data_IF_401025994429
#
_entry.id   IF_401025994429
#
_cell.length_a   1.000
_cell.length_b   1.000
_cell.length_c   1.000
_cell.angle_alpha   90.00
_cell.angle_beta   90.00
_cell.angle_gamma   90.00
#
_symmetry.space_group_name_H-M   'P 1'
#
loop_
_entity.id
_entity.type
_entity.pdbx_description
1 polymer ?
#
# COMPACT_ATOMS: atom_id res chain seq x y z
N UNK A 1 32.11 -48.11 -7.59
CA UNK A 1 33.61 -47.52 -6.84
C UNK A 1 33.05 -46.49 -6.02
N UNK A 2 33.06 -46.48 -4.85
CA UNK A 2 32.97 -45.17 -3.75
C UNK A 2 34.31 -44.23 -3.63
N UNK A 3 33.91 -42.85 -3.95
CA UNK A 3 35.28 -42.53 -3.37
C UNK A 3 34.14 -40.36 -3.69
N UNK A 4 34.80 -39.27 -2.48
CA UNK A 4 34.56 -38.78 -1.57
C UNK A 4 34.04 -37.60 -1.55
N UNK A 5 33.71 -37.24 0.05
CA UNK A 5 34.16 -36.07 0.69
C UNK A 5 34.62 -34.62 -0.11
N UNK A 6 33.43 -33.50 0.14
CA UNK A 6 33.66 -32.35 0.76
C UNK A 6 35.08 -31.88 0.88
N UNK A 7 35.48 -30.76 -0.05
CA UNK A 7 35.44 -29.84 0.90
C UNK A 7 35.89 -28.56 -0.27
N UNK A 8 35.41 -27.06 -0.11
CA UNK A 8 36.28 -26.04 -0.27
C UNK A 8 36.47 -25.11 -2.19
N UNK A 9 35.36 -24.44 -2.38
CA UNK A 9 36.14 -22.96 -2.56
C UNK A 9 34.94 -21.78 -1.97
N UNK A 10 35.09 -21.35 -0.80
CA UNK A 10 34.76 -20.07 -0.61
C UNK A 10 35.37 -18.99 -1.38
N UNK A 11 34.36 -18.49 -2.49
CA UNK A 11 34.52 -17.18 -3.18
C UNK A 11 33.08 -16.53 -2.89
N UNK A 12 33.39 -15.23 -1.90
CA UNK A 12 31.88 -14.52 -1.68
C UNK A 12 31.60 -13.85 -3.12
N UNK A 13 31.03 -14.26 -3.77
CA UNK A 13 29.63 -13.72 -4.67
C UNK A 13 28.87 -13.08 -4.38
N UNK A 14 28.97 -11.98 -3.90
CA UNK A 14 27.53 -11.10 -3.63
C UNK A 14 26.54 -11.39 -4.94
N UNK A 15 25.69 -12.39 -4.28
CA UNK A 15 24.57 -12.81 -4.90
C UNK A 15 23.54 -11.60 -5.56
N UNK A 16 23.78 -10.88 -6.48
CA UNK A 16 22.80 -10.24 -6.55
C UNK A 16 21.30 -10.62 -6.49
N UNK A 17 21.17 -9.97 -5.91
CA UNK A 17 19.66 -10.57 -5.22
C UNK A 17 18.70 -10.06 -6.60
N UNK A 18 17.70 -11.48 -6.44
CA UNK A 18 17.01 -11.46 -7.68
C UNK A 18 15.80 -10.22 -7.68
N UNK A 19 15.15 -9.59 -8.87
CA UNK A 19 14.10 -8.79 -8.58
C UNK A 19 12.59 -9.44 -8.03
N UNK A 20 12.48 -10.44 -7.52
CA UNK A 20 11.77 -11.12 -6.78
C UNK A 20 12.04 -11.19 -5.21
N UNK A 21 13.18 -11.65 -5.20
CA UNK A 21 13.71 -11.44 -3.45
C UNK A 21 13.85 -10.43 -3.27
N UNK A 22 13.94 -9.29 -3.61
CA UNK A 22 14.03 -7.81 -3.24
C UNK A 22 12.28 -7.62 -2.71
N UNK A 23 11.36 -8.13 -3.75
CA UNK A 23 10.35 -7.52 -3.65
C UNK A 23 9.25 -8.29 -2.73
N UNK A 24 9.83 -10.28 -2.50
CA UNK A 24 9.57 -10.33 -1.46
C UNK A 24 9.80 -10.07 0.04
N UNK A 25 11.06 -9.82 -0.44
CA UNK A 25 11.64 -9.27 1.38
C UNK A 25 10.67 -7.98 2.06
N UNK A 26 10.40 -7.01 0.96
CA UNK A 26 9.65 -6.23 0.91
C UNK A 26 8.25 -6.82 1.60
N UNK A 27 7.46 -7.26 0.96
CA UNK A 27 6.32 -8.59 1.20
C UNK A 27 5.85 -8.64 2.31
N UNK A 28 7.02 -9.49 2.93
CA UNK A 28 7.20 -10.30 4.01
C UNK A 28 7.61 -9.28 5.30
N UNK A 29 8.76 -8.48 5.15
CA UNK A 29 9.12 -7.70 6.47
C UNK A 29 8.88 -6.71 6.43
N UNK A 30 7.93 -5.75 5.68
CA UNK A 30 7.24 -4.58 5.62
C UNK A 30 6.12 -4.91 6.00
N UNK A 31 5.19 -6.10 5.42
CA UNK A 31 3.95 -6.62 5.01
C UNK A 31 3.21 -6.08 4.28
N UNK A 32 1.67 -5.93 3.91
CA UNK A 32 1.49 -5.37 3.13
C UNK A 32 -0.12 -4.88 4.10
N UNK A 33 -0.61 -3.63 4.19
CA UNK A 33 -1.42 -3.34 5.56
C UNK A 33 -2.59 -3.78 4.56
N UNK A 34 -3.48 -5.38 5.56
CA UNK A 34 -4.31 -6.21 5.55
C UNK A 34 -5.35 -5.65 5.86
N UNK A 35 -5.16 -4.69 7.33
CA UNK A 35 -6.30 -4.06 8.03
C UNK A 35 -7.13 -2.82 7.52
N UNK A 36 -8.24 -2.60 7.57
CA UNK A 36 -9.08 -1.28 7.16
C UNK A 36 -8.39 -0.39 7.94
N UNK A 37 -8.57 1.11 7.34
CA UNK A 37 -7.79 2.16 7.58
C UNK A 37 -8.50 2.84 8.64
N UNK A 38 -7.93 2.66 10.33
CA UNK A 38 -8.92 2.96 11.34
C UNK A 38 -8.22 4.22 11.69
N UNK A 39 -9.31 5.35 11.36
CA UNK A 39 -8.89 6.35 11.54
C UNK A 39 -8.28 7.55 12.68
N UNK A 40 -8.64 6.75 13.93
CA UNK A 40 -8.39 7.25 15.34
C UNK A 40 -6.50 7.14 15.23
N UNK A 41 -6.23 5.79 14.17
CA UNK A 41 -4.62 5.39 14.99
C UNK A 41 -3.98 6.84 13.85
N UNK A 42 -4.37 7.69 12.62
CA UNK A 42 -3.64 8.49 12.12
C UNK A 42 -3.12 9.64 12.70
N UNK A 43 -2.48 10.42 12.41
CA UNK A 43 -1.52 11.51 12.51
C UNK A 43 -2.77 12.57 12.03
N UNK A 44 -2.83 13.63 13.87
CA UNK A 44 -3.94 14.31 13.84
C UNK A 44 -3.77 15.55 12.45
N UNK A 45 -3.31 15.51 11.98
CA UNK A 45 -3.22 16.97 10.83
C UNK A 45 -3.15 16.22 9.41
N UNK A 46 -3.37 14.49 9.60
CA UNK A 46 -3.40 13.75 8.31
C UNK A 46 -4.81 13.34 8.30
N UNK A 47 -5.46 13.14 9.96
CA UNK A 47 -6.86 12.65 9.84
C UNK A 47 -8.02 14.34 9.56
N UNK A 48 -7.28 15.45 10.11
CA UNK A 48 -7.86 16.57 9.85
C UNK A 48 -8.17 16.61 8.40
N UNK A 49 -7.19 17.09 7.68
CA UNK A 49 -7.02 16.99 6.15
C UNK A 49 -7.78 15.69 5.35
N UNK A 50 -7.74 14.52 5.87
CA UNK A 50 -9.11 13.85 5.31
C UNK A 50 -10.13 14.02 5.68
N UNK A 51 -10.89 14.46 7.08
CA UNK A 51 -11.95 15.40 7.30
C UNK A 51 -12.59 15.98 6.07
N UNK A 52 -11.79 17.35 5.98
CA UNK A 52 -11.85 17.96 5.15
C UNK A 52 -12.01 17.69 3.71
N UNK A 53 -10.91 17.22 3.47
CA UNK A 53 -11.54 16.65 1.76
C UNK A 53 -13.02 15.75 1.82
N UNK A 54 -13.19 15.03 2.98
CA UNK A 54 -14.51 14.24 2.72
C UNK A 54 -15.60 14.89 2.81
N UNK A 55 -15.09 16.01 3.44
CA UNK A 55 -16.55 17.01 3.64
C UNK A 55 -16.76 17.76 2.38
N UNK A 56 -16.23 18.56 1.48
CA UNK A 56 -15.82 18.87 0.39
C UNK A 56 -16.40 17.55 -0.62
N UNK A 57 -15.64 16.53 -0.73
CA UNK A 57 -16.91 15.73 -1.26
C UNK A 57 -18.03 15.75 -1.34
N UNK A 58 -18.67 15.13 -0.06
CA UNK A 58 -20.26 15.21 0.13
C UNK A 58 -21.02 16.15 -0.32
N UNK A 59 -20.27 17.69 -0.01
CA UNK A 59 -21.15 18.57 -0.52
C UNK A 59 -21.23 18.91 -1.58
N UNK A 60 -19.96 18.67 -2.25
CA UNK A 60 -20.06 18.44 -4.02
C UNK A 60 -20.58 17.58 -4.56
N UNK A 61 -21.07 16.01 -4.20
CA UNK A 61 -22.17 15.11 -4.16
C UNK A 61 -23.49 15.48 -4.00
N UNK A 62 -23.49 16.25 -3.06
CA UNK A 62 -24.61 16.40 -2.86
C UNK A 62 -25.51 17.67 -4.04
N UNK A 63 -24.70 18.72 -4.02
CA UNK A 63 -25.01 19.91 -5.00
C UNK A 63 -25.08 19.09 -6.44
N UNK A 64 -24.20 18.24 -6.53
CA UNK A 64 -24.30 17.39 -7.87
C UNK A 64 -25.80 16.78 -8.18
N UNK A 65 -26.53 16.09 -7.08
CA UNK A 65 -27.74 15.52 -7.07
C UNK A 65 -28.61 16.49 -6.91
N UNK A 66 -28.50 17.34 -6.55
CA UNK A 66 -29.50 18.47 -6.45
C UNK A 66 -29.72 18.96 -7.93
N UNK A 67 -28.13 19.95 -8.42
CA UNK A 67 -29.05 20.09 -9.75
C UNK A 67 -28.75 19.48 -10.89
N UNK A 68 -28.87 17.59 -10.74
CA UNK A 68 -28.89 16.73 -11.71
C UNK A 68 -30.40 16.96 -11.56
N UNK A 69 -31.03 16.64 -10.54
CA UNK A 69 -32.79 16.75 -10.15
C UNK A 69 -33.26 17.79 -10.75
N UNK A 70 -32.97 18.99 -10.38
CA UNK A 70 -33.26 20.22 -10.91
C UNK A 70 -33.33 20.12 -12.44
N UNK A 71 -32.32 19.87 -13.39
CA UNK A 71 -31.83 19.88 -14.49
C UNK A 71 -33.18 19.06 -15.20
N UNK A 72 -33.33 17.09 -14.57
CA UNK A 72 -34.51 16.58 -14.86
C UNK A 72 -35.53 17.26 -14.73
N UNK A 73 -36.25 17.66 -13.95
CA UNK A 73 -37.30 18.39 -14.27
C UNK A 73 -37.50 19.56 -14.67
N UNK A 74 -36.63 19.83 -15.53
CA UNK A 74 -37.26 21.54 -16.68
C UNK A 74 -36.49 21.20 -17.42
#
# INVERSE_FOLDING_TARGET
MKQPNDEEKSETQEEIPSFNSVTDHYRNIMGVPTNKIDMKKMPRILRYFGYFVFSIFAVCTLLFIILYIVQFFR
#
